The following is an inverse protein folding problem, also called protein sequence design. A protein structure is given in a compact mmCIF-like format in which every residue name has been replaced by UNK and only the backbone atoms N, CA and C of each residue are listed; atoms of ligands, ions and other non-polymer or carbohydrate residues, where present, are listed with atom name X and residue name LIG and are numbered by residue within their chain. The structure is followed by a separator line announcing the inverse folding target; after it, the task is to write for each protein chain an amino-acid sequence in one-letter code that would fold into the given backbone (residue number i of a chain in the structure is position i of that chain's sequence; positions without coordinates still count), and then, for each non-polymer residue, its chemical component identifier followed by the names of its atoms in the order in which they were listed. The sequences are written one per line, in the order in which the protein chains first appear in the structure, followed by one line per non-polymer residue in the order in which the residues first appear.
data_IF_504373079361
#
_entry.id   IF_504373079361
#
_cell.length_a   1.000
_cell.length_b   1.000
_cell.length_c   1.000
_cell.angle_alpha   90.00
_cell.angle_beta   90.00
_cell.angle_gamma   90.00
#
_symmetry.space_group_name_H-M   'P 1'
#
loop_
_entity.id
_entity.type
_entity.pdbx_description
1 polymer ?
#
# COMPACT_ATOMS: atom_id res chain seq x y z
N UNK A 1 -7.59 6.31 -12.88
CA UNK A 1 -8.50 5.96 -11.86
C UNK A 1 -8.41 7.47 -10.53
N UNK A 2 -8.80 8.76 -11.54
CA UNK A 2 -8.52 9.62 -10.66
C UNK A 2 -9.57 9.63 -10.17
N UNK A 3 -9.24 10.12 -8.49
CA UNK A 3 -10.32 10.04 -7.24
C UNK A 3 -11.38 10.98 -7.16
N UNK A 4 -11.90 11.15 -8.31
CA UNK A 4 -13.03 12.24 -8.75
C UNK A 4 -14.53 11.93 -8.32
N UNK A 5 -14.31 10.37 -7.44
CA UNK A 5 -16.09 10.26 -6.61
C UNK A 5 -15.77 10.06 -5.23
N UNK A 6 -14.78 10.38 -4.93
CA UNK A 6 -14.44 10.99 -3.69
C UNK A 6 -13.54 11.88 -2.76
N UNK A 7 -13.50 13.29 -3.55
CA UNK A 7 -13.15 14.24 -3.24
C UNK A 7 -11.65 13.90 -2.87
N UNK A 8 -11.21 13.11 -3.68
CA UNK A 8 -9.54 12.73 -3.28
C UNK A 8 -8.73 12.03 -2.03
N UNK A 9 -10.13 11.49 -1.59
CA UNK A 9 -10.30 10.62 -0.60
C UNK A 9 -9.87 9.36 -0.78
N UNK A 10 -8.92 8.52 -0.28
CA UNK A 10 -9.07 6.81 -0.37
C UNK A 10 -8.95 6.42 0.93
N UNK A 11 -10.06 6.10 1.31
CA UNK A 11 -10.28 5.03 2.31
C UNK A 11 -10.11 3.91 2.20
N UNK A 12 -8.86 3.74 3.31
CA UNK A 12 -8.37 2.31 3.70
C UNK A 12 -8.96 1.10 4.17
N UNK A 13 -9.95 1.54 5.20
CA UNK A 13 -10.56 1.32 6.03
C UNK A 13 -12.14 2.34 6.34
N UNK A 14 -13.34 1.97 6.65
CA UNK A 14 -14.33 2.15 7.38
C UNK A 14 -14.82 1.20 8.33
N UNK A 15 -15.26 2.05 9.56
CA UNK A 15 -15.59 0.86 9.99
C UNK A 15 -17.55 0.93 9.94
N UNK A 16 -17.61 1.82 9.53
CA UNK A 16 -19.69 1.45 9.41
C UNK A 16 -20.35 2.15 8.31
N UNK A 17 -20.36 0.98 6.99
CA UNK A 17 -20.19 -0.45 7.02
C UNK A 17 -18.55 -0.61 7.07
N UNK A 18 -17.81 -2.07 7.68
CA UNK A 18 -16.80 -1.79 8.18
C UNK A 18 -16.61 -2.44 5.75
N UNK A 19 -15.56 -1.73 5.46
CA UNK A 19 -15.61 -1.85 3.68
C UNK A 19 -13.84 -1.54 3.80
N UNK A 20 -13.26 -2.89 3.62
CA UNK A 20 -11.81 -3.01 2.83
C UNK A 20 -11.69 -2.39 1.74
N UNK A 21 -10.31 -1.05 1.21
CA UNK A 21 -10.54 -0.56 0.31
C UNK A 21 -10.61 -1.05 -1.02
N UNK A 22 -9.88 -2.41 -1.26
CA UNK A 22 -10.59 -2.82 -2.83
C UNK A 22 -11.69 -3.60 -2.65
N UNK A 23 -12.45 -3.92 -1.79
CA UNK A 23 -14.12 -3.90 -1.97
C UNK A 23 -14.61 -2.40 -2.59
N UNK A 24 -13.93 -1.32 -1.86
CA UNK A 24 -14.08 0.03 -1.86
C UNK A 24 -14.18 0.44 -3.55
N UNK A 25 -13.33 -0.48 -4.17
CA UNK A 25 -12.80 -0.21 -5.48
C UNK A 25 -13.83 -1.16 -6.06
N UNK A 26 -14.13 -2.18 -5.59
CA UNK A 26 -15.45 -3.09 -6.53
C UNK A 26 -16.86 -3.23 -6.27
N UNK A 27 -17.48 -1.78 -5.72
CA UNK A 27 -18.62 -1.17 -5.87
C UNK A 27 -18.84 -2.10 -4.60
N UNK A 28 -18.29 -1.86 -3.50
CA UNK A 28 -18.42 -2.57 -1.86
C UNK A 28 -19.36 -3.78 -1.80
N UNK A 29 -18.23 -4.95 -3.12
CA UNK A 29 -18.42 -6.01 -2.99
C UNK A 29 -17.65 -6.82 -2.66
N UNK A 30 -17.74 -7.73 -2.05
CA UNK A 30 -16.42 -8.96 -1.43
C UNK A 30 -15.51 -9.11 -2.55
N UNK A 31 -14.49 -9.21 -2.80
CA UNK A 31 -13.49 -10.09 -3.85
C UNK A 31 -13.47 -11.05 -3.66
N UNK A 32 -13.73 -12.43 -4.54
CA UNK A 32 -14.08 -13.72 -4.37
C UNK A 32 -12.38 -14.16 -4.73
N UNK A 33 -11.71 -15.34 -4.75
CA UNK A 33 -10.11 -15.71 -5.20
C UNK A 33 -10.40 -15.61 -6.29
N UNK A 34 -11.54 -16.33 -7.37
CA UNK A 34 -12.21 -16.26 -8.45
C UNK A 34 -12.02 -15.05 -9.30
N UNK A 35 -11.98 -13.69 -8.33
CA UNK A 35 -12.15 -12.42 -9.39
C UNK A 35 -10.61 -12.14 -9.52
N UNK A 36 -10.73 -12.10 -10.68
CA UNK A 36 -8.92 -11.44 -10.56
C UNK A 36 -8.00 -10.06 -10.31
N UNK A 37 -9.11 -9.49 -9.34
CA UNK A 37 -9.47 -8.05 -9.59
C UNK A 37 -8.16 -7.43 -9.20
N UNK A 38 -7.32 -7.55 -8.22
CA UNK A 38 -6.46 -6.69 -8.30
C UNK A 38 -4.94 -7.11 -7.14
N UNK A 39 -4.69 -8.54 -7.65
CA UNK A 39 -3.93 -9.27 -7.63
C UNK A 39 -2.32 -9.02 -7.81
N UNK A 40 -1.41 -9.09 -6.88
CA UNK A 40 0.70 -9.05 -7.71
C UNK A 40 0.27 -10.88 -8.21
N UNK A 41 0.49 -11.34 -9.18
CA UNK A 41 0.20 -12.57 -9.79
C UNK A 41 1.92 -13.26 -9.13
N UNK A 42 2.55 -12.62 -8.88
CA UNK A 42 4.00 -13.14 -8.46
C UNK A 42 3.96 -13.70 -6.90
N UNK A 43 2.88 -13.15 -6.14
CA UNK A 43 2.77 -13.39 -4.77
C UNK A 43 1.53 -14.73 -4.77
N UNK A 44 1.47 -15.20 -3.43
CA UNK A 44 0.61 -16.36 -3.15
C UNK A 44 -0.56 -15.59 -2.05
N UNK A 45 -1.97 -15.65 -2.41
CA UNK A 45 -2.77 -14.83 -1.35
C UNK A 45 -2.68 -15.89 -0.06
N UNK A 46 -3.35 -15.18 0.69
CA UNK A 46 -3.44 -15.95 2.31
C UNK A 46 -4.03 -16.97 2.61
N UNK A 47 -3.92 -17.73 2.76
CA UNK A 47 -5.58 -18.68 3.41
C UNK A 47 -5.73 -18.51 4.61
N UNK A 48 -5.22 -17.61 5.59
CA UNK A 48 -5.36 -17.26 6.62
C UNK A 48 -6.08 -16.18 6.82
N UNK A 49 -7.33 -15.62 7.21
CA UNK A 49 -7.68 -14.49 7.33
C UNK A 49 -8.57 -14.10 6.07
N UNK A 50 -9.25 -13.93 5.15
CA UNK A 50 -10.09 -13.53 4.41
C UNK A 50 -9.42 -13.26 2.81
N UNK A 51 -9.86 -14.68 2.30
CA UNK A 51 -9.64 -14.48 0.49
C UNK A 51 -10.46 -13.19 -0.23
N UNK A 52 -10.25 -11.96 0.82
CA UNK A 52 -10.20 -10.62 -0.28
C UNK A 52 -9.50 -9.94 -0.18
N UNK A 53 -8.18 -10.32 0.79
CA UNK A 53 -6.73 -9.80 0.65
C UNK A 53 -6.06 -9.75 -0.92
N UNK A 54 -6.52 -10.04 -1.98
CA UNK A 54 -5.92 -10.42 -3.50
C UNK A 54 -5.82 -9.71 -3.85
N UNK A 55 -4.70 -8.38 -3.40
CA UNK A 55 -4.70 -7.31 -3.83
C UNK A 55 -3.13 -6.73 -3.63
N UNK A 56 -2.62 -5.34 -4.80
CA UNK A 56 -1.63 -4.72 -4.25
C UNK A 56 -1.75 -4.29 -2.87
N UNK A 57 -0.54 -3.86 -1.89
CA UNK A 57 -0.99 -3.41 -0.46
C UNK A 57 -0.80 -1.89 -0.50
N UNK A 58 -1.89 -1.20 -0.27
CA UNK A 58 -2.11 0.30 -0.01
C UNK A 58 -1.50 0.75 0.93
N UNK A 59 -1.06 1.97 0.85
CA UNK A 59 -0.33 2.75 1.51
C UNK A 59 -1.12 3.50 2.72
N UNK A 60 -0.85 3.42 3.92
CA UNK A 60 -1.80 4.02 4.78
C UNK A 60 -1.40 5.52 5.24
N UNK A 61 -1.77 6.44 5.65
CA UNK A 61 -1.33 7.29 7.01
C UNK A 61 -0.98 6.76 8.01
N UNK A 62 -1.64 5.71 8.48
CA UNK A 62 -1.23 5.09 10.10
C UNK A 62 0.21 4.15 10.31
N UNK A 63 0.30 3.61 8.89
CA UNK A 63 1.28 3.10 9.14
C UNK A 63 2.63 3.40 7.89
N UNK A 64 1.97 3.95 6.91
CA UNK A 64 3.53 3.92 5.91
C UNK A 64 3.44 5.35 5.30
N UNK A 65 2.52 5.90 5.69
CA UNK A 65 2.72 7.64 5.22
C UNK A 65 3.00 8.62 6.71
N UNK A 66 3.05 9.45 6.32
CA UNK A 66 2.68 10.53 7.82
C UNK A 66 1.41 10.91 8.08
N UNK A 67 1.49 10.81 10.04
CA UNK A 67 0.22 11.56 10.45
C UNK A 67 -0.70 12.98 9.10
N UNK A 68 -0.19 13.62 9.22
CA UNK A 68 -0.60 14.89 8.04
C UNK A 68 -1.60 14.63 7.37
N UNK A 69 -0.93 13.40 6.91
CA UNK A 69 -1.79 12.65 5.37
C UNK A 69 -3.37 11.69 5.93
N UNK A 70 -3.59 11.44 7.39
CA UNK A 70 -4.27 11.22 7.72
C UNK A 70 -5.90 11.59 7.83
N UNK A 71 -6.90 11.28 7.34
CA UNK A 71 -8.17 11.55 7.17
C UNK A 71 -9.21 10.97 8.32
N UNK A 72 -9.62 11.54 9.47
CA UNK A 72 -10.78 10.99 10.42
C UNK A 72 -11.92 11.76 10.10
N UNK A 73 -12.89 10.69 10.03
CA UNK A 73 -14.64 11.78 9.59
C UNK A 73 -15.43 10.30 10.34
N UNK A 74 -15.50 10.87 11.80
CA UNK A 74 -16.27 10.28 13.09
C UNK A 74 -17.25 8.91 12.57
N UNK A 75 -15.87 7.85 12.40
CA UNK A 75 -15.93 6.50 12.22
C UNK A 75 -15.23 5.98 10.79
N UNK A 76 -14.44 6.76 10.24
CA UNK A 76 -13.81 6.27 9.23
C UNK A 76 -12.41 6.83 9.34
N UNK A 77 -11.16 5.86 9.06
CA UNK A 77 -9.92 6.46 9.52
C UNK A 77 -9.06 6.01 7.74
N UNK A 78 -8.64 7.38 7.51
CA UNK A 78 -7.67 6.99 5.90
C UNK A 78 -6.49 8.09 5.69
N UNK A 79 -6.73 7.94 4.60
CA UNK A 79 -5.43 8.80 3.97
C UNK A 79 -6.44 9.64 2.76
N UNK A 80 -6.01 10.99 3.24
CA UNK A 80 -6.56 12.02 2.84
C UNK A 80 -5.55 12.80 1.28
N UNK A 81 -5.56 12.17 0.24
CA UNK A 81 -4.64 12.57 -1.14
C UNK A 81 -4.39 13.98 -1.45
N UNK A 82 -5.36 14.72 -0.61
CA UNK A 82 -5.91 16.13 -1.15
C UNK A 82 -4.24 17.04 -0.40
N UNK A 83 -4.35 16.20 1.27
CA UNK A 83 -3.18 16.79 2.07
C UNK A 83 -1.79 16.44 1.64
N UNK A 84 -1.88 15.28 0.52
CA UNK A 84 -0.43 14.63 -0.50
C UNK A 84 -0.19 16.03 -1.69
N UNK A 85 1.25 16.64 -0.84
CA UNK A 85 1.77 17.47 -1.49
C UNK A 85 1.93 17.42 -3.24
N UNK A 86 1.64 18.41 -4.22
CA UNK A 86 1.16 18.26 -5.57
C UNK A 86 2.25 17.70 -5.85
N UNK A 87 3.30 18.25 -5.35
CA UNK A 87 4.35 18.48 -6.03
C UNK A 87 5.43 17.01 -6.01
N UNK A 88 4.73 16.39 -4.85
CA UNK A 88 4.93 15.07 -4.28
C UNK A 88 4.46 13.82 -5.37
N UNK A 89 4.27 14.03 -6.87
CA UNK A 89 2.94 13.50 -7.64
C UNK A 89 3.21 11.87 -7.63
N UNK A 90 4.93 11.76 -7.29
CA UNK A 90 5.60 10.02 -6.83
C UNK A 90 5.01 9.61 -5.84
N UNK A 91 3.87 10.14 -5.06
CA UNK A 91 3.87 9.37 -3.71
C UNK A 91 3.11 7.99 -3.78
N UNK A 92 3.70 7.33 -3.56
CA UNK A 92 3.07 5.58 -4.23
C UNK A 92 1.61 4.93 -3.34
N UNK A 93 0.54 5.27 -3.88
CA UNK A 93 -0.69 4.60 -3.21
C UNK A 93 -1.45 3.19 -3.13
N UNK A 94 -0.51 2.51 -3.99
CA UNK A 94 -0.85 1.12 -4.16
C UNK A 94 0.85 0.14 -4.42
N UNK A 95 0.90 -0.94 -3.96
CA UNK A 95 1.79 -1.54 -4.86
C UNK A 95 2.41 -2.99 -4.39
N UNK A 96 3.28 -3.83 -4.82
CA UNK A 96 3.89 -5.03 -4.52
C UNK A 96 3.77 -4.97 -2.62
N UNK A 97 3.24 -5.92 -2.26
CA UNK A 97 3.23 -6.10 -0.45
C UNK A 97 3.09 -7.34 -0.12
N UNK A 98 3.83 -7.99 0.67
CA UNK A 98 3.89 -9.15 0.83
C UNK A 98 4.30 -9.06 2.47
N UNK A 99 3.38 -10.03 3.23
CA UNK A 99 3.85 -10.72 4.33
C UNK A 99 5.13 -10.79 4.80
N UNK A 100 5.76 -10.72 6.17
CA UNK A 100 6.81 -10.54 6.77
C UNK A 100 7.62 -12.41 6.55
N UNK A 101 6.32 -12.97 6.81
CA UNK A 101 7.19 -14.89 7.03
C UNK A 101 6.50 -15.97 5.53
N UNK A 102 5.93 -15.44 4.72
CA UNK A 102 5.54 -16.11 3.58
C UNK A 102 5.09 -16.09 2.22
N UNK A 103 5.89 -15.09 1.69
CA UNK A 103 5.63 -14.05 0.11
C UNK A 103 4.08 -14.20 0.07
N UNK A 104 3.48 -14.24 0.91
CA UNK A 104 1.84 -13.96 0.75
C UNK A 104 1.26 -12.50 0.16
N UNK A 105 0.53 -12.14 -0.75
CA UNK A 105 0.53 -10.69 -0.47
C UNK A 105 -0.24 -10.64 0.57
N UNK A 106 -0.23 -9.05 0.67
CA UNK A 106 -0.51 -8.41 2.44
C UNK A 106 -1.35 -6.96 1.96
N UNK A 107 -2.49 -6.98 2.59
CA UNK A 107 -3.60 -5.55 1.92
C UNK A 107 -3.22 -4.44 2.25
N UNK A 108 -2.30 -3.72 3.51
CA UNK A 108 -1.48 -2.92 3.83
C UNK A 108 0.14 -2.78 3.57
N UNK A 109 1.09 -1.50 2.94
CA UNK A 109 2.01 -1.37 2.70
C UNK A 109 2.84 -0.78 4.04
N UNK A 110 3.30 -1.47 4.60
CA UNK A 110 4.25 -1.00 6.06
C UNK A 110 5.56 -1.10 5.63
N UNK A 111 6.32 0.18 6.54
CA UNK A 111 7.98 0.57 6.53
C UNK A 111 8.74 0.28 7.51
N UNK A 112 7.86 0.06 8.52
CA UNK A 112 8.19 0.00 9.81
C UNK A 112 9.07 -1.44 10.11
N UNK A 113 10.15 -1.45 11.33
CA UNK A 113 10.50 -2.74 11.84
C UNK A 113 9.44 -3.48 12.68
N UNK A 114 9.99 -4.88 12.30
CA UNK A 114 9.22 -5.80 12.62
C UNK A 114 7.46 -5.61 12.36
N UNK A 115 7.55 -4.88 11.40
CA UNK A 115 6.03 -5.37 10.44
C UNK A 115 5.56 -6.15 9.78
N UNK A 116 4.31 -6.75 9.80
CA UNK A 116 3.73 -8.14 9.45
C UNK A 116 3.91 -8.10 8.44
N UNK A 117 3.85 -7.00 7.42
CA UNK A 117 4.38 -6.54 5.82
C UNK A 117 4.37 -5.54 5.01
N UNK A 118 5.16 -5.26 3.95
CA UNK A 118 5.86 -4.32 3.53
C UNK A 118 6.14 -4.18 1.80
N UNK A 119 6.71 -3.54 1.60
CA UNK A 119 7.07 -3.32 0.05
C UNK A 119 7.80 -4.70 -0.33
N UNK A 120 7.00 -5.44 -1.24
CA UNK A 120 8.15 -6.41 -2.01
C UNK A 120 8.75 -6.49 -3.54
N UNK A 121 10.01 -6.57 -3.18
CA UNK A 121 10.49 -6.59 -4.53
C UNK A 121 10.98 -8.01 -5.58
N UNK A 122 9.88 -8.26 -5.39
CA UNK A 122 9.42 -9.79 -6.37
C UNK A 122 9.44 -10.24 -7.79
N UNK A 123 9.91 -8.47 -7.92
CA UNK A 123 9.95 -8.64 -9.93
C UNK A 123 11.34 -8.41 -10.72
N UNK A 124 12.29 -9.34 -10.35
CA UNK A 124 13.31 -9.62 -10.39
C UNK A 124 13.86 -8.04 -9.69
N UNK A 125 14.04 -8.06 -8.28
CA UNK A 125 14.93 -7.39 -7.52
C UNK A 125 14.15 -5.91 -7.79
N UNK A 126 12.76 -5.95 -8.13
CA UNK A 126 11.83 -4.76 -7.94
C UNK A 126 10.54 -5.02 -7.89
N UNK A 127 9.35 -4.06 -7.34
CA UNK A 127 8.52 -4.13 -6.75
C UNK A 127 7.53 -2.86 -7.72
N UNK A 128 6.74 -3.76 -8.18
CA UNK A 128 5.12 -2.01 -9.01
C UNK A 128 4.51 -1.25 -7.79
N UNK A 129 4.84 -0.35 -8.47
CA UNK A 129 3.83 1.01 -7.58
C UNK A 129 2.80 1.45 -8.31
N UNK A 130 1.29 1.90 -7.82
CA UNK A 130 0.88 3.10 -8.40
C UNK A 130 1.35 4.22 -7.93
N UNK A 131 1.12 5.57 -8.57
CA UNK A 131 1.19 6.78 -7.60
C UNK A 131 0.55 7.69 -7.92
N UNK A 132 0.22 8.46 -6.75
CA UNK A 132 -0.83 9.49 -6.50
C UNK A 132 -1.26 10.35 -7.74
N UNK A 133 -0.70 10.77 -9.08
CA UNK A 133 -0.15 11.54 -9.92
C UNK A 133 -1.13 10.83 -11.53
N UNK A 134 -1.01 9.56 -10.77
CA UNK A 134 -2.33 8.48 -11.57
C UNK A 134 -0.93 7.68 -12.52
N UNK A 135 0.41 8.07 -12.48
CA UNK A 135 1.06 6.88 -13.10
C UNK A 135 1.45 5.69 -12.28
N UNK A 136 2.29 4.54 -12.71
CA UNK A 136 2.79 3.26 -12.40
C UNK A 136 3.93 3.27 -12.70
N UNK A 137 4.93 2.29 -11.74
CA UNK A 137 6.03 2.29 -11.97
C UNK A 137 6.65 1.11 -11.25
N UNK A 138 8.21 0.37 -12.15
CA UNK A 138 8.57 -0.74 -11.19
C UNK A 138 9.61 0.24 -10.33
N UNK A 139 10.01 -0.01 -8.86
CA UNK A 139 11.07 0.48 -8.32
C UNK A 139 11.77 -0.84 -7.73
N UNK A 140 13.31 -0.68 -7.51
CA UNK A 140 14.05 -1.16 -6.56
C UNK A 140 13.51 -0.93 -4.91
N UNK A 141 14.09 -1.21 -4.31
CA UNK A 141 14.37 -1.22 -3.08
C UNK A 141 14.57 0.47 -2.14
N UNK A 142 15.78 0.72 -3.59
CA UNK A 142 16.89 1.47 -3.11
C UNK A 142 15.92 2.96 -3.65
N UNK A 143 15.04 2.81 -4.88
CA UNK A 143 14.14 3.99 -5.39
C UNK A 143 13.14 3.81 -4.58
N UNK A 144 12.89 3.10 -3.69
CA UNK A 144 11.30 3.25 -3.21
C UNK A 144 11.94 4.20 -1.53
N UNK A 145 13.26 3.84 -1.20
CA UNK A 145 13.60 4.60 -0.08
C UNK A 145 13.74 5.79 -0.34
N UNK A 146 14.61 6.06 -1.66
CA UNK A 146 14.59 7.63 -1.59
C UNK A 146 12.95 7.99 -1.81
N UNK A 147 12.12 7.93 -2.17
CA UNK A 147 10.38 8.53 -2.27
C UNK A 147 9.90 8.61 -1.71
N UNK A 148 10.12 7.52 -0.38
CA UNK A 148 9.58 7.31 1.11
C UNK A 148 9.80 8.75 1.93
N UNK A 149 11.30 8.48 1.93
CA UNK A 149 11.88 9.85 2.29
C UNK A 149 11.44 11.12 2.17
N UNK A 150 10.93 11.41 0.88
CA UNK A 150 10.65 12.69 0.42
C UNK A 150 9.39 12.76 0.71
N UNK A 151 8.53 12.20 0.59
CA UNK A 151 6.89 11.79 1.15
C UNK A 151 6.90 12.10 2.79
N UNK A 152 7.97 11.24 3.20
CA UNK A 152 8.00 11.89 5.11
C UNK A 152 8.66 13.07 5.03
N UNK A 153 9.38 13.22 4.64
CA UNK A 153 10.27 15.02 4.06
C UNK A 153 11.13 14.78 5.19
N UNK A 154 11.66 13.71 5.71
CA UNK A 154 12.78 13.31 6.68
C UNK A 154 13.99 12.37 5.89
N UNK A 155 14.88 12.61 5.67
CA UNK A 155 15.87 11.70 4.91
C UNK A 155 16.92 10.79 5.83
N UNK A 156 16.43 11.67 7.21
CA UNK A 156 17.09 9.88 7.98
C UNK A 156 15.90 9.27 8.32
N UNK A 157 14.83 9.20 7.76
CA UNK A 157 13.90 8.37 7.63
C UNK A 157 14.04 6.85 7.46
N UNK A 158 14.18 5.64 8.48
CA UNK A 158 14.54 4.66 8.15
C UNK A 158 13.12 3.94 7.35
N UNK A 159 13.79 2.92 6.58
CA UNK A 159 12.72 2.62 5.46
C UNK A 159 12.83 1.10 5.40
N UNK A 160 11.40 0.26 5.55
CA UNK A 160 11.96 -1.28 5.86
C UNK A 160 11.03 -1.54 4.37
N UNK A 161 11.41 -2.50 3.69
CA UNK A 161 10.86 -3.40 3.03
C UNK A 161 10.80 -5.19 3.19
N UNK A 162 10.07 -6.07 2.22
CA UNK A 162 10.10 -7.50 2.42
C UNK A 162 11.01 -7.74 1.17
N UNK A 163 12.39 -8.08 1.22
CA UNK A 163 13.28 -8.83 0.37
C UNK A 163 12.51 -10.25 -0.30
N UNK A 164 12.31 -10.02 -1.63
CA UNK A 164 11.51 -11.28 -2.13
C UNK A 164 12.11 -12.73 -1.82
N UNK A 165 13.27 -13.12 -1.95
CA UNK A 165 14.31 -13.94 -1.53
C UNK A 165 14.65 -14.25 0.18
N UNK A 166 14.70 -13.24 1.05
CA UNK A 166 15.34 -12.91 2.33
C UNK A 166 14.38 -12.40 3.54
N UNK A 167 13.65 -11.71 3.11
CA UNK A 167 12.37 -12.04 4.46
C UNK A 167 12.64 -10.26 4.73
N UNK A 168 12.47 -9.57 5.54
CA UNK A 168 12.17 -8.05 6.16
C UNK A 168 13.60 -7.43 6.51
N UNK A 169 13.90 -6.61 5.58
CA UNK A 169 15.20 -5.89 5.43
C UNK A 169 15.01 -4.58 5.71
N UNK A 170 15.89 -3.80 6.46
CA UNK A 170 16.45 -2.15 6.11
C UNK A 170 16.60 -2.20 5.23
N UNK A 171 16.36 -0.64 4.23
CA UNK A 171 16.87 -0.16 3.30
C UNK A 171 18.03 0.27 3.63
N UNK A 172 19.27 -0.31 3.57
CA UNK A 172 20.43 0.90 3.55
C UNK A 172 20.70 1.93 2.59
#
# INVERSE_FOLDING_TARGET
MYLDDYNGVLLTYSSNPDCYWNEALNNRKSIREDQKSYFCPSLRPSGSNHDTFTTYGAFIAAVALPAAYSANTGGASGTNWNRVDRELGSTPFIGCCARANNNAGFYSMQIAAGSPGGFTNVHNNRGNLAYSDGHAGSSTPQEFRETMRKVWKDDAKVIYYRDAADGFKVIN
#
